data_IF_126344185910
#
_entry.id   IF_126344185910
#
_cell.length_a   1.000
_cell.length_b   1.000
_cell.length_c   1.000
_cell.angle_alpha   90.00
_cell.angle_beta   90.00
_cell.angle_gamma   90.00
#
_symmetry.space_group_name_H-M   'P 1'
#
loop_
_entity.id
_entity.type
_entity.pdbx_description
1 polymer ?
#
# COMPACT_ATOMS: atom_id res chain seq x y z
N UNK A 1 13.56 8.65 9.01
CA UNK A 1 13.33 9.12 10.35
C UNK A 1 12.25 10.05 10.68
N UNK A 2 11.94 10.97 9.80
CA UNK A 2 11.24 12.97 9.78
C UNK A 2 10.27 12.57 9.66
N UNK A 3 9.66 11.39 9.13
CA UNK A 3 7.91 11.83 8.72
C UNK A 3 7.16 10.66 9.74
N UNK A 4 7.32 10.70 10.75
CA UNK A 4 6.59 10.48 11.59
C UNK A 4 6.82 10.38 13.02
N UNK A 5 6.18 10.37 14.01
CA UNK A 5 5.90 10.06 14.95
C UNK A 5 6.31 9.28 16.11
N UNK A 6 7.28 8.86 16.45
CA UNK A 6 7.96 7.69 17.81
C UNK A 6 7.52 6.56 16.76
N UNK A 7 6.91 6.05 16.10
CA UNK A 7 6.50 4.60 15.80
C UNK A 7 7.01 4.52 14.11
N UNK A 8 6.68 2.86 14.07
CA UNK A 8 7.49 2.62 12.85
C UNK A 8 6.17 2.96 11.83
N UNK A 9 6.78 3.39 10.44
CA UNK A 9 5.23 3.30 9.66
C UNK A 9 5.42 1.73 8.95
N UNK A 10 4.55 1.20 8.63
CA UNK A 10 4.06 0.56 7.86
C UNK A 10 3.77 0.70 6.37
N UNK A 11 3.32 -0.24 5.07
CA UNK A 11 3.52 -0.16 3.73
C UNK A 11 1.91 -1.05 4.23
N UNK A 12 0.84 -0.81 3.72
CA UNK A 12 0.25 -1.89 3.06
C UNK A 12 0.07 -1.99 1.70
N UNK A 13 -0.26 -3.21 1.22
CA UNK A 13 -0.01 -3.47 -0.67
C UNK A 13 -1.73 -4.23 -0.37
N UNK A 14 -2.95 -4.15 -1.42
CA UNK A 14 -3.76 -4.71 -1.34
C UNK A 14 -3.27 -5.60 -2.97
N UNK A 15 -3.67 -6.75 -2.66
CA UNK A 15 -3.15 -8.04 -3.79
C UNK A 15 -4.67 -8.29 -4.25
N UNK A 16 -4.96 -8.68 -5.39
CA UNK A 16 -6.17 -9.34 -6.09
C UNK A 16 -5.51 -10.30 -7.29
N UNK A 17 -5.49 -11.44 -6.80
CA UNK A 17 -5.29 -12.84 -7.47
C UNK A 17 -3.87 -12.72 -7.72
N UNK A 18 -3.15 -12.14 -6.70
CA UNK A 18 -2.00 -11.78 -6.89
C UNK A 18 -1.00 -10.82 -7.68
N UNK A 19 -2.00 -9.94 -8.22
CA UNK A 19 -1.70 -8.50 -8.86
C UNK A 19 -1.53 -7.41 -7.63
N UNK A 20 -0.66 -7.15 -7.44
CA UNK A 20 -0.41 -6.01 -6.02
C UNK A 20 -1.44 -4.11 -6.98
N UNK A 21 -2.79 -4.11 -6.61
CA UNK A 21 -3.78 -3.00 -7.04
C UNK A 21 -3.47 -1.86 -6.52
N UNK A 22 -3.32 -1.81 -5.37
CA UNK A 22 -3.39 -0.62 -4.40
C UNK A 22 -2.21 -0.39 -3.41
N UNK A 23 -1.90 0.25 -3.00
CA UNK A 23 -0.74 0.63 -1.78
C UNK A 23 -0.92 2.24 -0.76
N UNK A 24 -1.02 2.03 0.31
CA UNK A 24 -0.74 3.47 1.09
C UNK A 24 0.60 2.87 1.90
N UNK A 25 0.93 4.09 2.35
CA UNK A 25 1.74 4.25 3.66
C UNK A 25 0.99 4.66 5.00
N UNK A 26 1.06 4.29 6.00
CA UNK A 26 0.59 4.56 7.59
C UNK A 26 1.26 5.04 8.20
N UNK A 27 1.50 6.16 8.48
CA UNK A 27 2.10 7.18 9.37
C UNK A 27 2.06 7.19 10.88
N UNK A 28 2.54 6.88 11.87
CA UNK A 28 1.93 7.42 13.00
C UNK A 28 2.43 8.97 13.40
N UNK A 29 0.69 9.09 14.23
CA UNK A 29 0.93 10.34 14.75
C UNK A 29 1.08 10.70 16.78
N UNK A 30 1.19 11.33 17.36
CA UNK A 30 0.68 11.40 18.15
C UNK A 30 -0.42 10.84 19.08
N UNK A 31 -1.79 11.43 17.71
CA UNK A 31 -2.95 10.91 18.40
C UNK A 31 -3.31 8.99 18.11
N UNK A 32 -2.33 8.76 17.50
CA UNK A 32 -2.38 7.32 17.26
C UNK A 32 -1.37 6.72 18.15
N UNK A 33 -0.59 7.08 19.12
CA UNK A 33 0.53 7.01 20.19
C UNK A 33 1.53 6.01 19.82
N UNK A 34 2.03 6.77 18.64
CA UNK A 34 3.04 5.81 17.82
C UNK A 34 2.49 4.68 16.65
N UNK A 35 1.49 4.62 16.99
CA UNK A 35 0.71 3.27 15.79
C UNK A 35 0.42 3.61 14.47
N UNK A 36 0.84 2.75 14.00
CA UNK A 36 0.29 3.07 12.45
C UNK A 36 -1.16 2.24 12.07
N UNK A 37 -1.77 3.02 12.80
CA UNK A 37 -3.28 2.30 12.98
C UNK A 37 -4.61 3.95 12.66
N UNK A 38 -5.02 3.21 11.45
CA UNK A 38 -5.87 4.72 11.10
C UNK A 38 -7.01 5.06 11.85
N UNK A 39 -7.61 3.52 12.62
CA UNK A 39 -8.73 3.87 13.48
C UNK A 39 -8.06 4.63 14.88
N UNK A 40 -7.05 4.21 15.04
CA UNK A 40 -6.46 5.05 16.32
C UNK A 40 -5.89 6.72 16.18
N UNK A 41 -5.88 7.08 14.58
CA UNK A 41 -5.34 8.74 14.73
C UNK A 41 -4.14 8.64 13.69
N UNK A 42 -3.60 7.65 12.58
CA UNK A 42 -2.35 7.35 12.14
C UNK A 42 -3.05 8.22 10.48
N UNK A 43 -2.21 8.88 9.64
CA UNK A 43 -2.38 9.03 8.43
C UNK A 43 -2.08 7.92 7.31
N UNK A 44 -3.06 7.91 6.62
CA UNK A 44 -3.17 6.89 5.58
C UNK A 44 -2.73 7.72 4.29
N UNK A 45 -1.51 7.43 3.82
CA UNK A 45 -1.16 8.33 2.47
C UNK A 45 -0.61 7.20 1.08
N UNK A 46 -1.37 7.78 0.09
CA UNK A 46 -1.76 6.68 -1.05
C UNK A 46 -0.47 6.75 -1.70
N UNK A 47 -0.31 5.47 -2.19
CA UNK A 47 1.39 5.03 -2.91
C UNK A 47 1.16 4.95 -4.05
N UNK A 48 1.74 5.71 -5.25
CA UNK A 48 1.74 5.47 -6.83
C UNK A 48 2.16 3.86 -7.21
N UNK A 49 1.41 3.03 -8.13
CA UNK A 49 2.11 1.77 -7.56
C UNK A 49 3.25 2.24 -9.10
N UNK A 50 3.41 2.43 -10.06
CA UNK A 50 4.38 2.31 -11.03
C UNK A 50 5.88 3.13 -10.12
N UNK A 51 5.26 3.90 -9.31
CA UNK A 51 6.95 5.00 -8.94
C UNK A 51 7.24 4.80 -7.70
N UNK A 52 6.03 4.45 -6.88
CA UNK A 52 6.17 4.20 -5.08
C UNK A 52 6.55 5.53 -4.68
N UNK A 53 6.01 6.58 -5.38
CA UNK A 53 6.22 8.08 -4.72
C UNK A 53 4.70 7.74 -3.97
N UNK A 54 4.80 8.52 -2.50
CA UNK A 54 3.47 9.02 -1.95
C UNK A 54 2.97 10.01 -2.59
N UNK A 55 1.47 10.28 -1.96
CA UNK A 55 0.39 11.15 -2.84
C UNK A 55 0.20 11.98 -1.58
N UNK A 56 -1.33 12.14 -1.77
CA UNK A 56 -2.27 13.14 -0.30
C UNK A 56 -2.02 11.98 0.33
N UNK A 57 -2.00 12.58 2.27
CA UNK A 57 -2.63 11.96 3.05
C UNK A 57 -4.20 12.02 3.54
N UNK A 58 -4.63 11.18 4.48
CA UNK A 58 -5.74 11.08 4.56
C UNK A 58 -5.81 10.96 6.40
N UNK A 59 -6.53 12.22 6.91
CA UNK A 59 -5.82 12.03 8.64
C UNK A 59 -7.50 12.71 8.95
N UNK A 60 -8.14 11.95 10.03
CA UNK A 60 -9.42 12.50 10.49
C UNK A 60 -10.64 12.69 9.46
N UNK A 61 -10.50 12.05 8.49
CA UNK A 61 -11.24 12.40 7.27
C UNK A 61 -11.19 13.63 6.54
N UNK A 62 -10.10 13.75 6.50
CA UNK A 62 -9.46 15.45 5.83
C UNK A 62 -8.35 15.01 5.25
N UNK A 63 -7.91 15.46 3.65
CA UNK A 63 -7.07 15.46 3.23
C UNK A 63 -5.71 16.44 3.77
N UNK A 64 -4.29 15.71 3.46
CA UNK A 64 -3.13 16.55 3.85
C UNK A 64 -2.07 16.45 3.23
N UNK A 65 -1.18 17.19 3.51
CA UNK A 65 -0.46 17.12 2.49
C UNK A 65 1.50 17.18 3.58
N UNK A 66 0.94 17.21 4.65
CA UNK A 66 1.79 18.06 6.34
C UNK A 66 1.75 16.65 6.87
N UNK A 67 2.39 16.73 7.73
CA UNK A 67 2.23 15.94 9.05
C UNK A 67 2.03 16.38 10.23
N UNK A 68 0.88 16.19 11.11
CA UNK A 68 0.69 17.35 11.61
C UNK A 68 1.56 17.72 12.95
N UNK A 69 2.48 16.76 13.15
CA UNK A 69 3.01 16.67 14.58
C UNK A 69 4.47 16.82 14.13
N UNK A 70 5.07 17.08 12.64
CA UNK A 70 6.65 16.68 12.22
C UNK A 70 6.54 18.36 11.50
N UNK A 71 5.65 18.56 10.75
CA UNK A 71 4.99 19.49 9.76
C UNK A 71 5.80 19.09 8.48
N UNK A 72 6.18 18.34 8.36
CA UNK A 72 7.23 17.35 7.22
C UNK A 72 6.16 17.04 5.69
N UNK A 73 6.77 17.21 4.58
CA UNK A 73 5.49 17.25 3.50
C UNK A 73 5.36 15.30 3.29
N UNK A 74 4.45 14.74 3.19
CA UNK A 74 4.04 13.42 3.36
C UNK A 74 3.54 13.29 1.73
N UNK A 75 3.66 14.08 0.80
CA UNK A 75 3.25 14.00 -0.49
C UNK A 75 5.02 14.30 -1.56
N UNK A 76 5.34 13.15 -2.35
CA UNK A 76 6.29 13.09 -3.24
C UNK A 76 7.17 12.67 -2.21
N UNK A 77 7.35 11.46 -1.52
CA UNK A 77 8.58 10.51 -0.73
C UNK A 77 8.53 9.17 -1.72
N UNK A 78 9.82 9.06 -2.10
CA UNK A 78 10.03 7.84 -2.44
C UNK A 78 10.01 6.78 -0.91
N UNK A 79 9.12 6.21 -1.38
CA UNK A 79 9.23 4.53 -0.84
C UNK A 79 10.26 3.76 -0.80
N UNK A 80 11.24 3.75 -0.24
CA UNK A 80 12.92 2.54 -0.36
C UNK A 80 12.28 1.43 -0.83
N UNK A 81 13.58 0.56 -1.50
CA UNK A 81 12.84 -1.13 -1.96
C UNK A 81 11.44 -1.44 -2.80
N UNK A 82 10.60 -0.34 -3.51
CA UNK A 82 9.42 -0.11 -3.69
C UNK A 82 9.16 -1.76 -4.54
N UNK A 83 10.29 -1.92 -5.47
CA UNK A 83 10.06 -3.30 -6.17
C UNK A 83 9.66 -4.62 -5.59
N UNK A 84 10.62 -4.30 -4.05
CA UNK A 84 10.72 -5.54 -3.79
C UNK A 84 9.26 -5.87 -2.77
N UNK A 85 8.95 -4.82 -2.27
CA UNK A 85 7.70 -4.50 -1.56
C UNK A 85 6.39 -5.22 -2.60
N UNK A 86 6.24 -4.34 -3.84
CA UNK A 86 5.32 -5.20 -4.64
C UNK A 86 5.69 -6.63 -4.59
N UNK A 87 6.71 -6.99 -4.78
CA UNK A 87 6.83 -8.03 -5.03
C UNK A 87 6.54 -9.08 -4.12
N UNK A 88 6.35 -8.60 -2.40
CA UNK A 88 6.21 -9.55 -1.49
C UNK A 88 4.66 -9.54 -1.52
N UNK A 89 3.87 -9.01 -2.12
CA UNK A 89 2.49 -8.23 -2.10
C UNK A 89 2.36 -9.13 -3.35
N UNK A 90 2.85 -9.40 -4.25
CA UNK A 90 2.72 -10.72 -5.34
C UNK A 90 2.22 -11.74 -4.93
N UNK A 91 3.46 -11.93 -4.19
CA UNK A 91 3.91 -13.76 -3.61
C UNK A 91 2.90 -13.71 -2.62
N UNK A 92 2.44 -13.30 -2.15
CA UNK A 92 1.22 -13.25 -0.43
C UNK A 92 0.37 -13.92 -0.85
N UNK A 93 -0.15 -14.29 -2.22
CA UNK A 93 -0.97 -15.30 -3.12
C UNK A 93 -0.68 -16.43 -3.29
N UNK A 94 0.18 -16.61 -3.17
CA UNK A 94 0.80 -18.04 -3.47
C UNK A 94 1.28 -19.24 -1.81
N UNK A 95 0.97 -17.71 -1.07
CA UNK A 95 1.55 -18.17 0.49
C UNK A 95 -0.20 -18.37 1.44
N UNK A 96 -0.93 -17.68 1.44
CA UNK A 96 -2.49 -17.83 1.59
C UNK A 96 -3.87 -17.94 0.51
N UNK A 97 -3.37 -18.03 -0.20
CA UNK A 97 -4.40 -18.65 -1.80
C UNK A 97 -5.65 -17.73 -1.15
N UNK A 98 -5.21 -16.53 -0.59
CA UNK A 98 -6.57 -15.28 -0.98
C UNK A 98 -6.55 -14.90 -2.02
N UNK A 99 -7.76 -14.63 -2.98
CA UNK A 99 -8.10 -13.94 -3.94
C UNK A 99 -7.67 -12.38 -4.06
N UNK A 100 -8.08 -11.91 -2.75
CA UNK A 100 -7.92 -10.50 -2.33
C UNK A 100 -7.55 -10.50 -0.65
N UNK A 101 -6.15 -9.93 -0.48
CA UNK A 101 -5.51 -9.98 0.10
C UNK A 101 -4.56 -8.39 0.85
N UNK A 102 -4.78 -7.90 1.66
CA UNK A 102 -3.57 -7.09 2.51
C UNK A 102 -2.50 -7.33 2.76
N UNK A 103 -1.34 -6.53 2.41
CA UNK A 103 -0.17 -7.32 3.02
C UNK A 103 0.55 -5.76 3.53
N UNK A 104 1.00 -6.12 5.31
CA UNK A 104 1.18 -4.60 5.91
C UNK A 104 2.93 -5.23 6.05
N UNK A 105 3.79 -4.77 6.07
CA UNK A 105 5.17 -4.31 5.89
C UNK A 105 5.70 -3.16 6.42
N UNK A 106 6.75 -3.83 6.80
CA UNK A 106 7.97 -2.76 7.52
C UNK A 106 8.99 -2.81 7.05
N UNK A 107 9.43 -1.61 7.01
CA UNK A 107 11.13 -1.89 6.60
C UNK A 107 12.07 -1.53 7.34
N UNK A 108 12.39 -2.26 8.17
CA UNK A 108 13.28 -2.74 9.08
C UNK A 108 14.81 -2.02 7.96
N UNK A 109 15.59 -1.49 8.76
CA UNK A 109 17.17 -0.85 8.32
C UNK A 109 17.98 -1.94 8.20
N UNK A 110 18.05 -3.28 9.08
CA UNK A 110 19.34 -4.31 8.50
C UNK A 110 18.90 -4.91 7.76
N UNK A 111 17.14 -5.77 7.76
CA UNK A 111 17.14 -6.90 7.51
C UNK A 111 16.12 -6.65 6.20
N UNK A 112 15.72 -5.05 5.90
CA UNK A 112 14.78 -4.95 4.76
C UNK A 112 13.73 -4.94 4.99
N UNK A 113 12.67 -5.27 4.00
CA UNK A 113 11.17 -5.49 4.14
C UNK A 113 10.63 -6.71 4.97
N UNK A 114 10.11 -6.65 6.11
CA UNK A 114 9.61 -7.41 6.88
C UNK A 114 7.78 -7.40 6.80
N UNK A 115 7.50 -9.01 6.47
CA UNK A 115 5.82 -8.91 6.59
C UNK A 115 5.54 -8.76 8.33
N UNK A 116 4.76 -8.14 8.17
CA UNK A 116 3.42 -7.85 9.57
C UNK A 116 2.62 -9.09 9.46
N UNK A 117 1.55 -8.64 8.71
CA UNK A 117 0.21 -9.72 8.75
C UNK A 117 -0.27 -9.85 7.24
N UNK A 118 -0.64 -10.73 7.12
CA UNK A 118 -1.93 -10.94 5.79
C UNK A 118 -3.32 -10.94 6.69
N UNK A 119 -3.74 -9.79 5.66
CA UNK A 119 -5.22 -9.63 6.10
C UNK A 119 -6.36 -10.09 4.85
N UNK A 120 -7.52 -10.66 5.61
CA UNK A 120 -8.20 -11.48 4.28
C UNK A 120 -9.45 -10.33 4.17
N UNK A 121 -9.12 -9.03 5.20
CA UNK A 121 -10.47 -8.60 4.85
C UNK A 121 -10.02 -6.83 5.34
N UNK A 122 -9.00 -6.71 3.99
CA UNK A 122 -8.11 -5.23 4.24
C UNK A 122 -9.50 -4.05 4.51
N UNK A 123 -9.56 -3.03 5.22
CA UNK A 123 -10.25 -1.67 5.64
C UNK A 123 -10.26 -1.03 4.16
N UNK A 124 -11.22 -0.13 3.75
CA UNK A 124 -10.90 0.34 2.87
C UNK A 124 -10.72 1.84 2.63
N UNK A 125 -10.31 2.28 3.77
CA UNK A 125 -9.58 3.46 3.84
C UNK A 125 -8.17 3.59 2.93
N UNK A 126 -7.60 2.98 2.40
CA UNK A 126 -6.82 2.93 1.22
C UNK A 126 -7.19 3.24 0.17
N UNK A 127 -8.42 3.46 -0.76
CA UNK A 127 -9.13 4.00 -1.20
C UNK A 127 -9.72 5.70 -0.90
N UNK A 128 -9.63 6.04 0.20
CA UNK A 128 -9.65 7.48 0.02
C UNK A 128 -8.33 7.83 0.32
N UNK A 129 -7.22 7.31 0.79
CA UNK A 129 -6.01 7.57 0.64
C UNK A 129 -5.06 7.78 -0.73
N UNK A 130 -5.82 6.94 -1.70
CA UNK A 130 -5.44 6.68 -3.05
C UNK A 130 -6.31 8.18 -3.86
N UNK A 131 -7.32 8.35 -3.35
CA UNK A 131 -8.66 9.30 -4.11
C UNK A 131 -9.20 8.16 -5.11
N UNK A 132 -9.15 7.20 -5.32
CA UNK A 132 -9.62 6.21 -6.51
C UNK A 132 -10.19 5.29 -5.41
N UNK A 133 -11.16 4.67 -6.52
CA UNK A 133 -11.58 3.42 -5.79
C UNK A 133 -10.97 2.20 -6.47
N UNK A 134 -10.84 1.25 -5.89
CA UNK A 134 -10.29 -0.24 -6.37
C UNK A 134 -10.63 -0.96 -7.47
N UNK A 135 -12.32 -0.73 -8.24
CA UNK A 135 -12.98 -1.01 -8.55
C UNK A 135 -12.26 -1.52 -10.46
N UNK A 136 -12.46 -0.75 -10.64
CA UNK A 136 -11.61 -0.16 -12.02
C UNK A 136 -10.27 -1.64 -12.28
N UNK A 137 -9.44 -1.22 -11.25
CA UNK A 137 -8.04 -1.96 -11.34
C UNK A 137 -8.21 -3.57 -10.95
N UNK A 138 -9.38 -3.84 -9.88
CA UNK A 138 -9.89 -5.39 -9.64
C UNK A 138 -10.58 -6.26 -11.46
N UNK A 139 -11.21 -5.10 -12.07
CA UNK A 139 -12.10 -5.46 -13.21
C UNK A 139 -11.10 -5.61 -14.48
N UNK A 140 -9.54 -5.12 -14.00
CA UNK A 140 -8.79 -5.50 -15.20
C UNK A 140 -8.12 -6.84 -15.18
N UNK A 141 -7.84 -7.12 -13.83
CA UNK A 141 -7.15 -8.19 -13.32
C UNK A 141 -8.33 -9.60 -13.39
N UNK A 142 -9.58 -9.72 -13.27
CA UNK A 142 -10.73 -10.16 -13.28
C UNK A 142 -10.70 -9.97 -14.45
N UNK A 143 -10.65 -9.50 -15.77
CA UNK A 143 -10.55 -9.72 -17.28
C UNK A 143 -9.71 -10.97 -17.73
N UNK A 144 -8.25 -10.20 -17.03
CA UNK A 144 -7.24 -11.76 -16.83
C UNK A 144 -7.86 -13.40 -16.99
N UNK A 145 -8.27 -13.33 -15.60
CA UNK A 145 -8.58 -14.03 -15.16
C UNK A 145 -10.12 -15.14 -16.25
N UNK A 146 -11.01 -14.17 -16.57
CA UNK A 146 -12.03 -14.97 -17.22
C UNK A 146 -11.19 -14.89 -18.75
N UNK A 147 -10.35 -14.82 -19.12
CA UNK A 147 -9.63 -14.94 -20.37
C UNK A 147 -8.16 -16.25 -20.21
N UNK A 148 -8.53 -16.57 -18.96
CA UNK A 148 -7.65 -17.71 -18.66
C UNK A 148 -5.55 -17.53 -18.94
N UNK A 149 -5.67 -15.80 -18.61
CA UNK A 149 -4.41 -14.80 -18.65
C UNK A 149 -3.75 -15.02 -17.49
N UNK A 150 -4.51 -15.20 -15.86
CA UNK A 150 -3.69 -14.64 -15.52
C UNK A 150 -1.93 -15.32 -15.22
N UNK A 151 -0.97 -14.84 -14.95
CA UNK A 151 0.63 -14.73 -15.08
C UNK A 151 0.50 -15.77 -13.64
N UNK A 152 1.18 -16.90 -13.92
CA UNK A 152 2.10 -17.56 -12.58
C UNK A 152 3.31 -17.05 -11.93
N UNK A 153 3.98 -16.05 -13.14
CA UNK A 153 4.77 -15.19 -12.35
C UNK A 153 4.67 -14.06 -11.44
N UNK A 154 5.27 -13.71 -10.49
CA UNK A 154 4.59 -12.85 -9.49
C UNK A 154 5.71 -11.61 -10.39
N UNK A 155 6.62 -11.70 -11.12
CA UNK A 155 7.43 -10.27 -11.45
C UNK A 155 6.47 -9.76 -12.77
N UNK A 156 5.47 -10.93 -13.21
CA UNK A 156 5.03 -10.63 -14.27
C UNK A 156 3.82 -9.75 -14.13
N UNK A 157 2.91 -10.34 -12.86
CA UNK A 157 2.11 -9.53 -12.43
C UNK A 157 2.31 -8.55 -11.57
N UNK A 158 3.53 -7.73 -11.44
CA UNK A 158 4.20 -6.68 -10.83
C UNK A 158 4.19 -5.90 -11.87
N UNK A 159 4.87 -6.27 -12.99
CA UNK A 159 5.25 -5.47 -14.29
C UNK A 159 3.70 -5.03 -14.77
N UNK A 160 2.59 -5.73 -14.81
CA UNK A 160 1.20 -5.70 -15.07
C UNK A 160 1.00 -4.40 -14.47
N UNK A 161 0.94 -4.71 -13.13
CA UNK A 161 0.41 -3.91 -11.82
C UNK A 161 0.90 -2.43 -12.43
N UNK A 162 2.60 -2.28 -12.75
CA UNK A 162 3.12 -0.74 -12.97
C UNK A 162 2.43 -0.12 -14.15
N UNK A 163 2.33 -1.15 -15.30
CA UNK A 163 1.54 -0.57 -16.53
C UNK A 163 0.47 0.01 -16.12
N UNK A 164 -0.49 -0.60 -15.61
CA UNK A 164 -2.18 -0.42 -15.69
C UNK A 164 -2.98 0.52 -14.67
N UNK A 165 -2.18 0.21 -13.40
CA UNK A 165 -2.16 0.88 -11.92
C UNK A 165 -1.63 2.47 -12.03
N UNK A 166 -1.71 3.41 -12.42
CA UNK A 166 -1.13 4.50 -12.11
C UNK A 166 -2.19 4.93 -11.61
N UNK A 167 -1.65 5.65 -9.96
CA UNK A 167 -2.82 7.23 -9.63
C UNK A 167 -3.20 8.24 -10.02
N UNK A 168 -3.83 8.73 -10.74
CA UNK A 168 -4.39 9.65 -11.09
C UNK A 168 -4.26 10.77 -10.55
#
# INVERSE_FOLDING_TARGET
EHVSYKGVPDVRIISFLGYPVMAMIRLPTRLSDGKANLHQGAIGVGIDIPTGTTRRGVWNSEIIREHPDTEHSIAGLQIPRWDELLMIGAKAYELCELGYVGVDVVLDKDLGPLVLELNARPGLAIQIANGNGALHRLRKVQALERAGQLSKNPAERVAFAKANFPTT
#
